data_IF_839228186811
#
_entry.id   IF_839228186811
#
_cell.length_a   1.000
_cell.length_b   1.000
_cell.length_c   1.000
_cell.angle_alpha   90.00
_cell.angle_beta   90.00
_cell.angle_gamma   90.00
#
_symmetry.space_group_name_H-M   'P 1'
#
loop_
_entity.id
_entity.type
_entity.pdbx_description
1 polymer ?
#
# COMPACT_ATOMS: atom_id res chain seq x y z
N UNK A 1 -42.97 17.59 -21.41
CA UNK A 1 -42.20 16.28 -20.85
C UNK A 1 -41.29 16.41 -21.87
N UNK A 2 -39.82 15.59 -21.73
CA UNK A 2 -38.71 16.15 -22.18
C UNK A 2 -37.60 17.23 -21.60
N UNK A 3 -36.43 17.27 -21.18
CA UNK A 3 -35.15 15.60 -20.94
C UNK A 3 -34.85 15.85 -20.16
N UNK A 4 -34.38 15.10 -18.99
CA UNK A 4 -33.89 14.88 -17.56
C UNK A 4 -32.94 13.67 -18.42
N UNK A 5 -32.59 13.81 -19.71
CA UNK A 5 -31.49 12.64 -20.26
C UNK A 5 -30.44 13.36 -20.86
N UNK A 6 -30.11 14.75 -20.82
CA UNK A 6 -28.93 15.57 -21.24
C UNK A 6 -27.88 15.51 -20.01
N UNK A 7 -28.16 15.42 -18.90
CA UNK A 7 -27.05 15.72 -17.42
C UNK A 7 -26.29 14.21 -17.62
N UNK A 8 -27.14 13.33 -17.86
CA UNK A 8 -26.15 12.55 -17.50
C UNK A 8 -24.90 11.29 -18.33
N UNK A 9 -24.90 12.26 -19.84
CA UNK A 9 -23.90 11.55 -20.74
C UNK A 9 -22.58 12.59 -21.13
N UNK A 10 -22.43 13.75 -20.39
CA UNK A 10 -21.50 14.50 -19.88
C UNK A 10 -20.41 13.71 -19.22
N UNK A 11 -20.84 13.12 -18.19
CA UNK A 11 -20.00 12.23 -17.11
C UNK A 11 -18.98 11.61 -18.09
N UNK A 12 -19.26 11.06 -19.60
CA UNK A 12 -18.50 10.17 -20.54
C UNK A 12 -16.92 10.07 -20.72
N UNK A 13 -16.56 11.77 -20.63
CA UNK A 13 -15.11 12.34 -20.89
C UNK A 13 -14.52 11.86 -19.93
N UNK A 14 -13.58 10.73 -19.79
CA UNK A 14 -12.57 10.61 -19.19
C UNK A 14 -12.10 10.69 -17.79
N UNK A 15 -13.20 10.52 -17.15
CA UNK A 15 -12.56 10.83 -15.67
C UNK A 15 -11.93 9.47 -15.21
N UNK A 16 -10.14 9.29 -15.08
CA UNK A 16 -9.25 7.90 -14.50
C UNK A 16 -10.15 7.79 -13.63
N UNK A 17 -11.06 6.56 -12.90
CA UNK A 17 -11.64 5.99 -12.45
C UNK A 17 -10.79 6.18 -11.17
N UNK A 18 -10.66 6.64 -9.97
CA UNK A 18 -10.58 6.48 -8.87
C UNK A 18 -10.18 5.33 -7.68
N UNK A 19 -9.09 5.01 -7.56
CA UNK A 19 -9.42 3.39 -7.51
C UNK A 19 -10.11 2.38 -8.01
N UNK A 20 -9.76 2.37 -9.07
CA UNK A 20 -10.18 0.91 -10.03
C UNK A 20 -10.47 -0.39 -9.24
N UNK A 21 -9.75 -0.49 -8.60
CA UNK A 21 -10.21 -1.56 -7.46
C UNK A 21 -11.17 -1.72 -6.57
N UNK A 22 -11.70 -0.63 -6.54
CA UNK A 22 -12.86 -0.88 -5.64
C UNK A 22 -14.19 -0.88 -5.96
N UNK A 23 -14.39 -0.81 -7.47
CA UNK A 23 -15.54 -0.64 -8.17
C UNK A 23 -16.41 -1.94 -8.21
N UNK A 24 -16.42 -3.02 -7.60
CA UNK A 24 -16.68 -3.88 -7.18
C UNK A 24 -17.68 -4.08 -5.57
N UNK A 25 -17.38 -2.56 -5.02
CA UNK A 25 -18.22 -2.05 -4.05
C UNK A 25 -18.61 -0.79 -4.35
N UNK A 26 -17.71 0.26 -4.77
CA UNK A 26 -18.36 1.62 -4.96
C UNK A 26 -18.83 1.72 -6.25
N UNK A 27 -19.61 2.78 -6.86
CA UNK A 27 -19.35 3.62 -7.98
C UNK A 27 -19.21 4.97 -7.94
N UNK A 28 -18.71 5.40 -8.34
CA UNK A 28 -17.71 7.10 -8.19
C UNK A 28 -18.70 7.34 -8.98
N UNK A 29 -19.40 8.69 -8.36
CA UNK A 29 -20.35 9.68 -8.77
C UNK A 29 -19.65 10.81 -9.23
N UNK A 30 -19.62 11.23 -10.59
CA UNK A 30 -18.94 12.71 -10.35
C UNK A 30 -19.63 14.26 -10.28
N UNK A 31 -19.28 14.99 -9.12
CA UNK A 31 -19.93 16.15 -9.15
C UNK A 31 -18.70 16.82 -9.36
N UNK A 32 -18.94 17.92 -10.11
CA UNK A 32 -18.39 18.63 -10.93
C UNK A 32 -17.97 20.10 -9.57
N UNK A 33 -18.90 20.07 -8.75
CA UNK A 33 -19.24 21.27 -8.07
C UNK A 33 -17.68 21.48 -6.50
N UNK A 34 -17.20 20.28 -6.30
CA UNK A 34 -16.34 20.01 -5.02
C UNK A 34 -15.34 19.30 -5.35
N UNK A 35 -13.95 19.68 -4.31
CA UNK A 35 -12.59 19.30 -4.75
C UNK A 35 -12.54 17.61 -4.14
N UNK A 36 -14.14 17.06 -3.51
CA UNK A 36 -14.42 16.00 -2.70
C UNK A 36 -14.71 14.78 -3.87
N UNK A 37 -14.18 13.52 -3.87
CA UNK A 37 -15.08 12.43 -4.54
C UNK A 37 -16.03 11.61 -3.81
N UNK A 38 -17.41 11.94 -4.85
CA UNK A 38 -18.35 10.67 -4.05
C UNK A 38 -18.38 9.48 -4.61
N UNK A 39 -18.74 8.65 -3.62
CA UNK A 39 -18.99 7.53 -4.17
C UNK A 39 -20.59 6.66 -3.88
N UNK A 40 -21.16 5.71 -3.95
CA UNK A 40 -22.32 5.44 -4.12
C UNK A 40 -21.95 3.72 -3.91
N UNK A 41 -22.48 3.56 -2.29
CA UNK A 41 -22.06 2.11 -1.94
C UNK A 41 -23.26 1.42 -2.70
N UNK A 42 -22.51 -0.16 -3.18
CA UNK A 42 -23.47 -1.11 -4.17
C UNK A 42 -23.85 -2.52 -3.24
N UNK A 43 -23.07 -2.69 -1.61
CA UNK A 43 -23.21 -3.38 -0.87
C UNK A 43 -24.95 -3.08 0.07
N UNK A 44 -25.01 -1.94 0.05
CA UNK A 44 -26.18 -0.94 0.75
C UNK A 44 -27.36 -1.49 0.07
N UNK A 45 -28.24 -2.20 0.93
CA UNK A 45 -29.37 -2.59 0.10
C UNK A 45 -30.53 -1.13 1.39
N UNK A 46 -31.71 -1.62 0.38
CA UNK A 46 -32.60 -0.54 -0.64
C UNK A 46 -32.09 1.14 -0.31
N UNK A 47 -31.20 1.52 0.37
CA UNK A 47 -31.04 2.82 1.00
C UNK A 47 -29.37 2.94 0.25
N UNK A 48 -30.03 3.90 -0.54
CA UNK A 48 -28.76 4.05 -1.32
C UNK A 48 -27.89 5.11 -0.29
N UNK A 49 -26.81 4.62 -0.40
CA UNK A 49 -25.80 5.21 0.98
C UNK A 49 -24.45 5.91 -0.03
N UNK A 50 -24.35 7.38 0.23
CA UNK A 50 -23.27 7.53 -0.68
C UNK A 50 -22.00 8.36 0.19
N UNK A 51 -21.00 8.24 -0.30
CA UNK A 51 -19.87 8.11 1.11
C UNK A 51 -19.11 9.47 0.13
N UNK A 52 -18.69 11.08 0.83
CA UNK A 52 -17.75 11.64 0.28
C UNK A 52 -16.37 11.57 0.79
N UNK A 53 -15.33 11.44 -0.17
CA UNK A 53 -13.90 11.21 0.27
C UNK A 53 -12.93 12.57 -0.63
N UNK A 54 -11.83 12.55 -0.03
CA UNK A 54 -10.89 13.48 -0.38
C UNK A 54 -11.02 12.67 -1.90
N UNK A 55 -10.09 13.99 -2.49
CA UNK A 55 -9.31 12.95 -3.72
C UNK A 55 -8.15 12.56 -3.43
N UNK A 56 -7.45 12.65 -2.40
CA UNK A 56 -6.09 11.45 -1.56
C UNK A 56 -6.36 10.55 -1.17
N UNK A 57 -7.68 10.28 -0.79
CA UNK A 57 -7.63 9.03 0.45
C UNK A 57 -8.93 8.78 0.73
N UNK A 58 -8.94 7.25 0.32
CA UNK A 58 -10.08 6.26 0.18
C UNK A 58 -10.61 5.62 1.90
N UNK A 59 -9.97 6.67 2.71
CA UNK A 59 -10.76 6.55 4.63
C UNK A 59 -11.80 5.93 4.39
N UNK A 60 -12.71 6.95 4.17
CA UNK A 60 -14.19 7.17 4.28
C UNK A 60 -14.78 5.96 3.75
N UNK A 61 -14.42 5.61 2.90
CA UNK A 61 -15.01 4.17 1.64
C UNK A 61 -14.90 2.75 2.70
N UNK A 62 -13.06 3.07 3.68
CA UNK A 62 -13.13 1.95 4.11
C UNK A 62 -13.65 1.78 5.51
N UNK A 63 -14.14 3.10 6.40
CA UNK A 63 -14.86 2.78 7.43
C UNK A 63 -15.70 2.78 7.32
N UNK A 64 -16.77 3.22 6.04
CA UNK A 64 -18.17 2.57 5.47
C UNK A 64 -18.08 1.11 5.38
N UNK A 65 -17.38 0.72 4.67
CA UNK A 65 -16.69 -0.80 4.88
C UNK A 65 -17.32 -1.72 6.35
N UNK A 66 -16.42 -1.42 7.24
CA UNK A 66 -15.43 -1.86 8.63
C UNK A 66 -16.91 -1.56 9.22
N UNK A 67 -17.75 -0.75 8.99
CA UNK A 67 -18.84 -0.25 9.80
C UNK A 67 -20.42 -0.90 9.43
N UNK A 68 -20.52 -0.73 8.29
CA UNK A 68 -21.60 -1.41 7.38
C UNK A 68 -21.64 -2.60 6.67
N UNK A 69 -20.19 -3.55 6.69
CA UNK A 69 -19.85 -4.73 5.92
C UNK A 69 -18.71 -4.95 6.27
N UNK A 70 -18.67 -5.21 7.97
CA UNK A 70 -17.78 -5.73 8.43
C UNK A 70 -17.05 -7.08 7.73
N UNK A 71 -17.97 -7.94 7.16
CA UNK A 71 -17.47 -9.39 6.71
C UNK A 71 -16.71 -9.24 5.40
N UNK A 72 -16.74 -7.57 4.59
CA UNK A 72 -16.36 -7.57 3.03
C UNK A 72 -14.78 -6.83 3.64
N UNK A 73 -14.79 -6.54 4.83
CA UNK A 73 -13.28 -5.28 5.27
C UNK A 73 -12.58 -6.55 4.68
N UNK A 74 -12.30 -7.60 4.70
CA UNK A 74 -10.38 -8.26 4.59
C UNK A 74 -10.80 -8.21 3.03
N UNK A 75 -11.65 -8.46 2.37
CA UNK A 75 -11.84 -8.45 0.86
C UNK A 75 -11.80 -7.38 0.25
N UNK A 76 -12.25 -6.14 0.76
CA UNK A 76 -12.12 -4.88 0.65
C UNK A 76 -10.30 -4.37 0.53
N UNK A 77 -9.88 -5.11 1.27
CA UNK A 77 -8.05 -4.44 1.71
C UNK A 77 -7.72 -5.18 0.56
N UNK A 78 -7.51 -6.21 0.16
CA UNK A 78 -6.91 -7.20 -0.40
C UNK A 78 -6.97 -6.85 -2.02
N UNK A 79 -8.25 -6.00 -2.58
CA UNK A 79 -8.15 -5.69 -3.42
C UNK A 79 -7.17 -4.78 -3.65
N UNK A 80 -6.78 -3.67 -2.98
CA UNK A 80 -6.04 -2.68 -2.56
C UNK A 80 -4.51 -3.00 -2.50
N UNK A 81 -4.46 -4.69 -2.46
CA UNK A 81 -2.98 -5.26 -2.62
C UNK A 81 -3.07 -6.35 -3.66
N UNK A 82 -3.89 -6.19 -4.67
CA UNK A 82 -3.60 -7.04 -5.69
C UNK A 82 -3.12 -6.85 -6.85
N UNK A 83 -2.43 -5.40 -6.12
CA UNK A 83 -1.26 -5.08 -7.93
C UNK A 83 0.23 -5.17 -7.31
N UNK A 84 0.56 -6.30 -6.54
CA UNK A 84 2.14 -6.39 -6.34
C UNK A 84 1.96 -7.98 -6.91
N UNK A 85 2.12 -8.34 -8.41
CA UNK A 85 2.45 -9.44 -9.05
C UNK A 85 3.10 -9.17 -9.97
N UNK A 86 3.76 -8.11 -10.20
CA UNK A 86 5.33 -8.10 -10.98
C UNK A 86 6.49 -7.81 -9.69
N UNK A 87 7.41 -8.28 -10.11
CA UNK A 87 8.48 -8.66 -9.39
C UNK A 87 9.17 -6.77 -9.76
N UNK A 88 8.47 -5.58 -9.34
CA UNK A 88 9.38 -4.63 -9.07
C UNK A 88 9.29 -4.34 -7.71
N UNK A 89 10.99 -4.76 -6.75
CA UNK A 89 11.30 -4.25 -5.94
C UNK A 89 11.01 -2.93 -5.45
N UNK A 90 10.03 -2.54 -5.33
CA UNK A 90 9.48 -0.86 -4.63
C UNK A 90 10.33 -1.04 -3.75
N UNK A 91 11.58 -0.28 -3.35
CA UNK A 91 12.25 0.04 -2.32
C UNK A 91 11.41 0.91 -1.71
N UNK A 92 10.67 -0.17 -0.75
CA UNK A 92 10.00 0.59 0.21
C UNK A 92 10.94 1.19 1.17
N UNK A 93 10.85 2.77 1.23
CA UNK A 93 11.81 3.61 2.48
C UNK A 93 11.32 3.27 3.71
N UNK A 94 10.47 2.69 3.91
CA UNK A 94 9.85 1.71 5.16
C UNK A 94 10.88 1.07 6.20
N UNK A 95 11.18 2.07 7.18
CA UNK A 95 12.00 1.36 8.03
C UNK A 95 11.89 -0.01 8.31
N UNK A 96 12.38 -0.93 8.21
CA UNK A 96 11.83 -2.40 9.47
C UNK A 96 11.79 -1.91 10.60
N UNK A 97 11.07 -2.86 10.90
CA UNK A 97 10.82 -2.93 12.42
C UNK A 97 11.93 -3.74 13.20
N UNK A 98 12.63 -3.30 14.12
CA UNK A 98 13.76 -3.81 14.84
C UNK A 98 13.79 -5.84 15.35
N UNK A 99 12.34 -5.79 15.40
CA UNK A 99 12.04 -7.42 15.30
C UNK A 99 11.57 -8.29 14.08
N UNK A 100 12.02 -7.30 12.86
CA UNK A 100 12.48 -7.57 11.91
C UNK A 100 13.59 -7.90 11.30
N UNK A 101 14.64 -7.13 11.74
CA UNK A 101 16.13 -7.32 11.57
C UNK A 101 16.63 -8.56 12.06
N UNK A 102 17.14 -9.51 11.49
CA UNK A 102 17.96 -10.26 11.57
C UNK A 102 16.99 -12.06 11.96
N UNK A 103 15.65 -11.79 11.21
CA UNK A 103 15.21 -13.09 11.09
C UNK A 103 15.07 -13.85 9.92
N UNK A 104 16.04 -13.77 9.52
CA UNK A 104 16.32 -14.58 8.22
C UNK A 104 16.99 -16.02 8.71
N UNK A 105 16.67 -16.89 7.45
CA UNK A 105 17.22 -17.94 8.32
C UNK A 105 18.52 -17.85 8.23
N UNK A 106 19.63 -18.41 9.12
CA UNK A 106 21.04 -18.20 8.87
C UNK A 106 21.18 -19.62 8.28
N UNK A 107 21.54 -19.95 6.99
CA UNK A 107 23.00 -20.32 6.45
C UNK A 107 24.10 -20.02 6.94
N UNK A 108 25.18 -20.70 7.77
CA UNK A 108 26.16 -20.16 7.29
C UNK A 108 26.58 -19.55 6.35
N UNK A 109 27.20 -18.30 6.35
CA UNK A 109 28.20 -17.81 4.97
C UNK A 109 29.31 -18.14 5.31
N UNK A 110 30.20 -18.95 4.24
CA UNK A 110 31.38 -18.42 3.69
C UNK A 110 31.89 -17.36 4.25
N UNK A 111 33.13 -17.42 4.63
CA UNK A 111 34.13 -15.85 4.67
C UNK A 111 34.34 -15.13 3.56
N UNK A 112 33.58 -15.66 2.31
CA UNK A 112 34.12 -14.65 0.90
C UNK A 112 32.23 -13.93 0.73
N UNK A 113 31.42 -15.09 0.96
CA UNK A 113 30.29 -14.04 1.21
C UNK A 113 30.41 -13.48 2.27
N UNK A 114 30.47 -13.25 3.57
CA UNK A 114 30.96 -12.76 4.28
C UNK A 114 31.28 -11.17 4.26
N UNK A 115 32.46 -11.27 3.81
CA UNK A 115 33.03 -10.32 2.73
C UNK A 115 32.92 -9.13 1.93
N UNK A 116 31.66 -10.18 0.90
CA UNK A 116 31.32 -9.35 -0.51
C UNK A 116 30.16 -8.44 0.24
N UNK A 117 29.47 -8.97 1.09
CA UNK A 117 28.00 -8.41 1.94
C UNK A 117 28.66 -7.63 2.75
N UNK A 118 29.66 -7.50 3.53
CA UNK A 118 30.21 -6.08 3.88
C UNK A 118 31.00 -4.83 3.34
N UNK A 119 31.40 -5.48 2.41
CA UNK A 119 32.09 -4.39 1.24
C UNK A 119 31.20 -3.92 0.41
N UNK A 120 29.60 -4.75 0.14
CA UNK A 120 28.38 -4.62 -0.32
C UNK A 120 27.74 -2.96 0.70
N UNK A 121 27.60 -3.61 1.65
CA UNK A 121 26.99 -2.59 3.02
C UNK A 121 27.73 -1.37 2.56
N UNK A 122 29.47 -1.24 2.75
CA UNK A 122 30.06 -0.37 2.60
C UNK A 122 30.37 0.87 1.66
N UNK A 123 29.77 0.28 0.58
CA UNK A 123 29.79 0.66 -0.51
C UNK A 123 28.42 1.48 -0.90
N UNK A 124 27.69 0.66 -0.55
CA UNK A 124 26.00 0.88 -1.28
C UNK A 124 25.50 2.15 -0.31
N UNK A 125 26.19 2.19 1.11
CA UNK A 125 25.88 3.50 2.31
C UNK A 125 27.14 3.99 2.37
N UNK A 126 27.70 4.15 1.40
CA UNK A 126 29.47 4.95 1.41
C UNK A 126 29.78 5.65 2.72
N UNK A 127 30.03 4.04 3.46
CA UNK A 127 29.97 4.22 5.13
C UNK A 127 31.72 3.98 5.32
N UNK A 128 32.02 4.78 6.58
CA UNK A 128 33.33 4.45 7.03
C UNK A 128 34.17 3.02 7.12
N UNK A 129 35.12 2.45 6.74
CA UNK A 129 35.38 0.83 6.99
C UNK A 129 35.57 1.12 8.63
N UNK A 130 35.53 1.90 9.25
CA UNK A 130 35.07 1.69 10.99
C UNK A 130 33.73 1.79 11.36
N UNK A 131 32.73 1.74 10.37
CA UNK A 131 31.37 0.82 10.93
C UNK A 131 31.46 -0.61 11.44
N UNK A 132 32.13 -1.53 10.78
CA UNK A 132 32.51 -2.69 10.26
C UNK A 132 33.27 -2.93 11.64
N UNK A 133 34.16 -2.22 11.80
CA UNK A 133 34.97 -2.43 12.92
C UNK A 133 34.88 -2.32 14.14
N UNK A 134 33.51 -1.25 14.71
CA UNK A 134 33.00 -0.83 15.84
C UNK A 134 32.73 -1.84 16.21
N UNK A 135 33.32 -1.97 17.60
CA UNK A 135 33.09 -3.11 18.55
C UNK A 135 31.38 -3.60 19.04
N UNK A 136 30.91 -2.88 18.66
CA UNK A 136 29.19 -2.98 18.79
C UNK A 136 28.89 -3.83 17.27
N UNK A 137 28.99 -3.72 16.19
CA UNK A 137 28.94 -4.16 15.16
C UNK A 137 29.65 -5.58 14.93
N UNK A 138 30.84 -5.81 16.02
CA UNK A 138 31.48 -6.96 15.82
C UNK A 138 30.67 -8.04 16.78
N UNK A 139 30.08 -7.51 17.82
CA UNK A 139 29.42 -8.08 18.89
C UNK A 139 27.98 -8.11 18.54
N UNK A 140 27.35 -7.18 17.61
CA UNK A 140 25.93 -8.15 16.81
C UNK A 140 25.95 -9.31 15.64
N UNK A 141 27.49 -9.10 15.64
CA UNK A 141 28.03 -10.20 14.41
C UNK A 141 28.13 -11.85 15.16
N UNK A 142 29.03 -11.90 16.46
CA UNK A 142 28.99 -12.81 17.10
C UNK A 142 27.65 -13.62 18.05
N UNK A 143 26.86 -12.55 18.06
CA UNK A 143 25.42 -13.12 19.05
C UNK A 143 24.44 -13.50 17.79
N UNK A 144 24.59 -13.10 16.47
CA UNK A 144 23.61 -13.03 15.28
C UNK A 144 24.50 -14.56 14.03
N UNK A 145 25.75 -14.90 14.43
CA UNK A 145 26.27 -16.32 13.69
C UNK A 145 26.38 -17.49 15.14
N UNK A 146 25.29 -18.31 14.85
CA UNK A 146 25.18 -19.83 14.94
C UNK A 146 25.90 -20.59 14.48
#
# INVERSE_FOLDING_TARGET
>A
QQSTSELVNICTAINKLKWSYISQYFEQLCDTSTKNLIFKCLLCGPKEKRISTSNTSNSNLRTHIKIMHSKELNNFNDCAKKRSSTTNIVESNKQLKLCEVGKIPVRKLSDGEFNDANLKLIIDTVSPFSLIEHPAFITYCKLTSN
#
